data_IF_780875222429
#
_entry.id   IF_780875222429
#
_cell.length_a   1.000
_cell.length_b   1.000
_cell.length_c   1.000
_cell.angle_alpha   90.00
_cell.angle_beta   90.00
_cell.angle_gamma   90.00
#
_symmetry.space_group_name_H-M   'P 1'
#
loop_
_entity.id
_entity.type
_entity.pdbx_description
1 polymer ?
#
# COMPACT_ATOMS: atom_id res chain seq x y z
N UNK A 1 -8.75 1.89 -2.11
CA UNK A 1 -9.44 1.97 -0.54
C UNK A 1 -11.53 1.69 -0.20
N UNK A 2 -11.01 0.69 0.59
CA UNK A 2 -12.42 -0.10 0.12
C UNK A 2 -13.91 0.25 1.38
N UNK A 3 -12.68 0.40 2.69
CA UNK A 3 -13.32 0.62 4.08
C UNK A 3 -12.40 1.16 4.74
N UNK A 4 -12.97 2.49 5.58
CA UNK A 4 -12.39 2.45 6.71
C UNK A 4 -12.85 2.74 8.00
N UNK A 5 -12.31 2.47 9.20
CA UNK A 5 -12.98 2.90 10.65
C UNK A 5 -12.05 3.63 11.36
N UNK A 6 -12.17 4.48 12.47
CA UNK A 6 -11.52 5.11 13.32
C UNK A 6 -12.19 5.80 14.73
N UNK A 7 -10.99 5.26 15.87
CA UNK A 7 -11.46 5.99 17.22
C UNK A 7 -10.66 6.42 17.47
N UNK A 8 -10.65 7.41 17.99
CA UNK A 8 -9.95 8.45 18.69
C UNK A 8 -9.42 7.89 20.96
N UNK A 9 -9.01 7.64 20.82
CA UNK A 9 -8.55 7.02 22.16
C UNK A 9 -8.49 7.95 22.83
N UNK A 10 -9.38 8.37 24.07
CA UNK A 10 -9.77 9.17 24.82
C UNK A 10 -8.28 9.57 26.05
N UNK A 11 -7.65 10.48 26.09
CA UNK A 11 -6.37 10.55 27.40
C UNK A 11 -5.41 10.07 26.47
N UNK A 12 -4.64 9.31 25.19
CA UNK A 12 -3.53 9.15 24.71
C UNK A 12 -3.41 10.26 23.77
N UNK A 13 -4.12 11.04 23.11
CA UNK A 13 -4.05 11.69 21.59
C UNK A 13 -3.73 10.94 20.86
N UNK A 14 -4.20 9.39 20.50
CA UNK A 14 -3.82 8.81 19.07
C UNK A 14 -5.11 8.29 18.74
N UNK A 15 -5.12 8.01 17.52
CA UNK A 15 -6.13 7.76 16.83
C UNK A 15 -5.69 5.80 16.36
N UNK A 16 -6.99 4.81 16.68
CA UNK A 16 -6.35 3.86 16.16
C UNK A 16 -7.68 3.45 14.92
N UNK A 17 -6.73 3.24 13.97
CA UNK A 17 -7.59 3.26 12.28
C UNK A 17 -7.29 1.95 11.74
N UNK A 18 -8.63 1.32 11.61
CA UNK A 18 -8.40 0.06 10.54
C UNK A 18 -9.31 0.13 9.38
N UNK A 19 -8.32 0.45 8.22
CA UNK A 19 -8.37 0.31 6.92
C UNK A 19 -8.55 -1.27 6.12
N UNK A 20 -9.47 -1.17 5.31
CA UNK A 20 -9.21 -2.59 4.24
C UNK A 20 -9.20 -1.67 2.77
N UNK A 21 -8.82 -2.79 1.95
CA UNK A 21 -8.84 -2.25 0.02
C UNK A 21 -8.46 -3.43 -0.41
N UNK A 22 -8.07 -2.79 -1.55
CA UNK A 22 -7.74 -4.05 -2.92
C UNK A 22 -6.87 -3.13 -3.14
N UNK A 23 -5.82 -3.95 -3.41
CA UNK A 23 -4.72 -3.29 -3.99
C UNK A 23 -3.84 -3.87 -5.31
N UNK A 24 -3.68 -4.14 -6.41
CA UNK A 24 -2.93 -4.10 -7.71
C UNK A 24 -1.16 -3.78 -7.54
N UNK A 25 -0.28 -5.10 -8.63
CA UNK A 25 0.92 -4.82 -8.80
C UNK A 25 1.18 -4.40 -9.87
N UNK A 26 2.31 -4.31 -10.20
CA UNK A 26 2.44 -4.08 -11.75
C UNK A 26 2.86 -5.00 -12.09
N UNK A 27 3.00 -6.08 -12.85
CA UNK A 27 2.89 -7.31 -13.70
C UNK A 27 4.13 -7.07 -14.81
N UNK A 28 4.52 -5.73 -15.63
CA UNK A 28 5.07 -5.60 -16.40
C UNK A 28 6.56 -5.94 -16.23
N UNK A 29 6.61 -6.71 -15.66
CA UNK A 29 8.56 -6.82 -15.05
C UNK A 29 9.48 -5.68 -15.17
N UNK A 30 8.79 -4.74 -14.87
CA UNK A 30 9.55 -3.53 -14.61
C UNK A 30 9.49 -2.86 -12.83
N UNK A 31 11.05 -2.60 -12.42
CA UNK A 31 11.01 -1.83 -11.36
C UNK A 31 10.53 -0.31 -11.24
N UNK A 32 9.98 -0.01 -9.91
CA UNK A 32 9.90 1.22 -9.69
C UNK A 32 10.16 2.33 -10.50
N UNK A 33 11.68 2.17 -10.71
CA UNK A 33 12.75 2.92 -11.33
C UNK A 33 12.54 2.95 -13.07
N UNK A 34 11.56 2.10 -13.69
CA UNK A 34 11.69 1.59 -15.02
C UNK A 34 12.20 0.63 -15.11
N UNK A 35 13.42 0.01 -14.91
CA UNK A 35 14.83 -1.02 -15.02
C UNK A 35 14.12 -2.77 -15.11
N UNK A 36 14.31 -3.26 -16.07
CA UNK A 36 13.90 -4.94 -16.27
C UNK A 36 15.23 -5.55 -15.77
N UNK A 37 14.73 -6.83 -15.36
CA UNK A 37 15.77 -7.79 -14.92
C UNK A 37 15.86 -8.67 -16.44
N UNK A 38 15.78 -8.19 -17.42
CA UNK A 38 16.54 -8.53 -18.85
C UNK A 38 17.99 -8.58 -18.97
N UNK A 39 18.61 -9.52 -19.32
CA UNK A 39 19.69 -9.58 -19.73
C UNK A 39 20.23 -8.24 -20.76
N UNK A 40 19.36 -8.33 -21.88
CA UNK A 40 19.42 -7.48 -22.93
C UNK A 40 18.64 -6.56 -23.14
N UNK A 41 19.47 -5.15 -22.06
CA UNK A 41 18.63 -3.55 -21.99
C UNK A 41 17.79 -2.98 -23.26
N UNK A 42 17.06 -3.62 -23.74
CA UNK A 42 16.48 -2.38 -24.97
C UNK A 42 16.57 -0.95 -24.34
N UNK A 43 16.22 -0.38 -24.93
CA UNK A 43 16.25 1.47 -24.28
C UNK A 43 14.49 1.75 -24.03
N UNK A 44 14.83 2.01 -22.83
CA UNK A 44 13.77 2.14 -21.91
C UNK A 44 13.16 3.13 -22.09
N UNK A 45 11.99 2.79 -23.02
CA UNK A 45 10.39 3.98 -23.49
C UNK A 45 9.64 3.54 -22.05
N UNK A 46 9.56 4.83 -21.25
CA UNK A 46 7.99 4.85 -20.31
C UNK A 46 7.01 3.90 -20.99
N UNK A 47 7.28 2.85 -20.49
CA UNK A 47 5.59 1.79 -20.95
C UNK A 47 4.89 1.77 -19.61
N UNK A 48 3.65 1.82 -20.69
CA UNK A 48 2.63 2.29 -19.32
C UNK A 48 2.50 0.78 -18.27
N UNK A 49 2.40 1.09 -17.42
CA UNK A 49 1.99 -0.58 -15.92
C UNK A 49 1.01 -1.36 -16.99
N UNK A 50 1.33 -2.46 -16.37
CA UNK A 50 0.59 -3.60 -16.49
C UNK A 50 0.02 -4.70 -15.31
N UNK A 51 -1.24 -3.72 -14.73
CA UNK A 51 -1.77 -3.85 -13.95
C UNK A 51 -2.31 -5.09 -13.77
N UNK A 52 -1.74 -6.52 -12.88
CA UNK A 52 -2.37 -7.43 -12.59
C UNK A 52 -3.66 -7.40 -11.57
N UNK A 53 -4.28 -8.88 -11.56
CA UNK A 53 -5.35 -8.91 -10.63
C UNK A 53 -5.38 -8.40 -9.46
N UNK A 54 -6.61 -7.82 -8.25
CA UNK A 54 -6.62 -7.47 -7.47
C UNK A 54 -6.04 -8.14 -6.23
N UNK A 55 -5.45 -7.76 -5.33
CA UNK A 55 -5.10 -8.66 -3.45
C UNK A 55 -5.80 -7.44 -2.45
N UNK A 56 -6.63 -8.72 -1.82
CA UNK A 56 -7.52 -7.70 -0.91
C UNK A 56 -6.08 -7.49 0.20
N UNK A 57 -6.39 -6.12 1.38
CA UNK A 57 -5.18 -5.88 2.13
C UNK A 57 -5.91 -5.80 3.79
N UNK A 58 -5.49 -5.35 4.63
CA UNK A 58 -5.93 -5.02 5.82
C UNK A 58 -4.82 -4.61 6.36
N UNK A 59 -5.07 -3.51 6.63
CA UNK A 59 -3.89 -2.19 7.05
C UNK A 59 -4.51 -1.68 9.03
N UNK A 60 -4.12 -1.83 10.08
CA UNK A 60 -4.39 -1.23 10.99
C UNK A 60 -3.07 -0.34 11.40
N UNK A 61 -3.40 0.75 11.95
CA UNK A 61 -2.68 2.37 12.33
C UNK A 61 -2.86 2.38 14.05
N UNK A 62 -1.77 3.09 14.19
CA UNK A 62 -1.51 4.08 15.24
C UNK A 62 -0.97 5.11 15.29
N UNK A 63 -1.72 6.60 15.19
CA UNK A 63 -1.76 7.40 14.11
C UNK A 63 -1.63 8.81 15.45
N UNK A 64 -1.16 9.81 15.24
CA UNK A 64 -1.09 10.72 16.42
C UNK A 64 -2.08 11.57 16.22
N UNK A 65 -3.15 12.11 16.95
CA UNK A 65 -3.87 13.63 16.58
C UNK A 65 -3.26 14.61 16.09
N UNK A 66 -2.21 15.30 16.20
CA UNK A 66 -1.98 15.85 15.26
C UNK A 66 -1.74 15.93 14.17
N UNK A 67 -1.99 14.97 13.57
CA UNK A 67 -2.19 14.52 11.65
C UNK A 67 -3.81 14.79 11.67
N UNK A 68 -4.60 15.04 12.19
CA UNK A 68 -6.07 15.91 11.80
C UNK A 68 -5.76 17.47 11.40
N UNK A 69 -4.81 17.75 12.09
CA UNK A 69 -4.26 19.29 12.05
C UNK A 69 -3.63 19.84 10.96
N UNK A 70 -2.06 18.71 10.87
CA UNK A 70 -1.18 19.43 9.96
C UNK A 70 -1.05 17.86 9.30
N UNK A 71 -1.03 17.56 8.29
CA UNK A 71 -0.94 16.35 7.14
C UNK A 71 0.80 15.81 6.80
N UNK A 72 1.52 17.27 7.37
CA UNK A 72 3.15 17.36 6.69
C UNK A 72 3.58 17.14 8.02
N UNK A 73 3.10 15.91 8.85
CA UNK A 73 4.45 15.54 9.99
C UNK A 73 4.27 13.66 10.15
N UNK A 74 5.44 13.50 11.19
CA UNK A 74 5.53 12.07 10.61
C UNK A 74 4.88 11.86 12.01
N UNK A 75 3.38 11.15 11.87
CA UNK A 75 2.73 11.35 12.80
C UNK A 75 2.17 9.75 12.98
N UNK A 76 2.46 8.75 12.60
CA UNK A 76 2.38 6.90 12.15
C UNK A 76 3.24 6.55 12.93
N UNK A 77 2.68 5.89 14.12
CA UNK A 77 3.47 5.34 15.11
C UNK A 77 3.58 3.40 15.30
N UNK A 78 2.53 3.50 14.72
CA UNK A 78 2.84 2.34 14.19
C UNK A 78 1.97 1.53 12.56
N UNK A 79 2.23 0.73 11.68
CA UNK A 79 2.09 0.32 10.71
C UNK A 79 1.90 -1.23 10.69
N UNK A 80 0.92 -1.95 10.80
CA UNK A 80 0.51 -3.32 10.34
C UNK A 80 -0.36 -3.69 9.25
N UNK A 81 0.72 -3.89 8.32
CA UNK A 81 0.05 -4.25 7.17
C UNK A 81 -0.07 -5.81 6.58
N UNK A 82 -1.17 -5.95 6.08
CA UNK A 82 -1.25 -7.86 6.46
C UNK A 82 -2.59 -7.86 4.69
N UNK A 83 -2.06 -8.75 4.22
CA UNK A 83 -2.50 -9.02 3.03
C UNK A 83 -3.50 -10.63 3.04
N UNK A 84 -4.71 -9.67 3.46
CA UNK A 84 -6.03 -10.61 3.18
C UNK A 84 -6.24 -11.62 2.16
N UNK A 85 -5.84 -11.15 0.74
CA UNK A 85 -6.54 -12.13 -0.27
C UNK A 85 -5.28 -12.27 -1.64
N UNK A 86 -4.58 -13.28 -2.12
CA UNK A 86 -3.93 -13.34 -2.67
C UNK A 86 -4.92 -14.05 -4.03
N UNK A 87 -4.59 -13.44 -5.43
CA UNK A 87 -5.07 -13.82 -6.62
C UNK A 87 -4.33 -14.91 -6.85
N UNK A 88 -5.05 -16.50 -7.41
CA UNK A 88 -4.01 -17.24 -7.83
C UNK A 88 -3.56 -17.17 -9.26
N UNK A 89 -3.75 -16.50 -10.45
CA UNK A 89 -3.67 -15.83 -11.63
C UNK A 89 -2.17 -14.83 -11.50
N UNK A 90 -1.73 -14.46 -10.39
CA UNK A 90 -0.81 -13.36 -9.97
C UNK A 90 0.56 -13.89 -10.18
N UNK A 91 1.31 -12.89 -10.66
CA UNK A 91 3.07 -12.96 -10.62
C UNK A 91 3.62 -12.85 -9.47
N UNK A 92 2.93 -12.05 -8.60
CA UNK A 92 3.32 -11.52 -7.41
C UNK A 92 3.49 -12.08 -6.60
N UNK A 93 4.79 -13.03 -5.91
CA UNK A 93 4.89 -13.78 -5.04
C UNK A 93 4.53 -12.83 -3.74
N UNK A 94 4.29 -13.56 -2.43
CA UNK A 94 3.98 -12.79 -1.28
C UNK A 94 4.74 -13.55 -0.36
#
# INVERSE_FOLDING_TARGET
MTSFDTHLVPGTGLYTIIAHGKVRFDESGRLRLGETADLVQLPAQKARALWGPWFGFNLSLIVDQAAATNDEIESINTWNYRVTYKPHDSVVAL
#
